data_IF_386407924656
#
_entry.id   IF_386407924656
#
_cell.length_a   1.000
_cell.length_b   1.000
_cell.length_c   1.000
_cell.angle_alpha   90.00
_cell.angle_beta   90.00
_cell.angle_gamma   90.00
#
_symmetry.space_group_name_H-M   'P 1'
#
loop_
_entity.id
_entity.type
_entity.pdbx_description
1 polymer ?
#
# COMPACT_ATOMS: atom_id res chain seq x y z
N UNK A 1 70.21 1.81 -36.75
CA UNK A 1 68.90 2.41 -37.04
C UNK A 1 68.10 0.99 -36.38
N UNK A 2 67.23 1.54 -34.79
CA UNK A 2 66.94 0.49 -34.16
C UNK A 2 65.55 0.63 -34.57
N UNK A 3 65.11 -0.95 -34.15
CA UNK A 3 63.38 -0.65 -35.22
C UNK A 3 62.36 -0.36 -34.32
N UNK A 4 62.05 0.78 -34.30
CA UNK A 4 60.83 1.39 -33.66
C UNK A 4 59.75 0.18 -33.59
N UNK A 5 59.48 -0.12 -34.51
CA UNK A 5 58.31 -1.44 -34.61
C UNK A 5 57.58 -2.41 -33.80
N UNK A 6 59.61 -2.74 -32.88
CA UNK A 6 58.87 -3.87 -31.91
C UNK A 6 58.71 -3.64 -30.82
N UNK A 7 58.89 -1.71 -30.79
CA UNK A 7 58.38 -1.40 -28.95
C UNK A 7 57.01 -1.30 -29.15
N UNK A 8 56.53 -0.94 -30.07
CA UNK A 8 55.03 -0.67 -30.56
C UNK A 8 54.03 -2.07 -30.23
N UNK A 9 54.57 -2.75 -30.60
CA UNK A 9 54.04 -3.72 -30.43
C UNK A 9 53.78 -4.54 -29.24
N UNK A 10 54.73 -4.28 -28.51
CA UNK A 10 55.00 -4.38 -26.80
C UNK A 10 53.55 -3.47 -26.38
N UNK A 11 53.99 -2.45 -26.37
CA UNK A 11 52.65 -1.21 -25.84
C UNK A 11 51.03 -1.67 -25.90
N UNK A 12 50.91 -1.96 -27.61
CA UNK A 12 50.02 -2.32 -27.94
C UNK A 12 49.54 -3.46 -27.21
N UNK A 13 50.35 -5.05 -26.96
CA UNK A 13 49.73 -5.62 -25.86
C UNK A 13 49.70 -5.37 -24.51
N UNK A 14 50.24 -4.22 -23.72
CA UNK A 14 49.92 -3.60 -22.54
C UNK A 14 48.80 -3.58 -22.59
N UNK A 15 48.36 -2.09 -23.90
CA UNK A 15 47.04 -1.57 -23.69
C UNK A 15 45.97 -2.45 -24.06
N UNK A 16 45.70 -3.36 -24.86
CA UNK A 16 44.78 -4.51 -25.13
C UNK A 16 44.59 -5.12 -23.82
N UNK A 17 45.82 -5.62 -22.97
CA UNK A 17 45.18 -6.53 -21.71
C UNK A 17 44.83 -5.44 -21.00
N UNK A 18 44.81 -4.23 -20.55
CA UNK A 18 44.05 -3.26 -19.75
C UNK A 18 42.57 -3.01 -20.12
N UNK A 19 42.69 -2.77 -21.32
CA UNK A 19 41.57 -2.99 -21.69
C UNK A 19 40.17 -3.66 -21.70
N UNK A 20 40.88 -4.95 -21.89
CA UNK A 20 40.20 -6.64 -21.64
C UNK A 20 39.78 -6.33 -19.83
N UNK A 21 40.75 -5.90 -18.91
CA UNK A 21 40.40 -5.89 -17.53
C UNK A 21 39.63 -5.13 -17.20
N UNK A 22 39.75 -3.96 -17.74
CA UNK A 22 38.38 -3.17 -17.49
C UNK A 22 37.26 -3.28 -18.33
N UNK A 23 37.10 -4.01 -18.99
CA UNK A 23 36.19 -4.26 -19.75
C UNK A 23 35.14 -5.14 -19.24
N UNK A 24 35.96 -6.54 -18.78
CA UNK A 24 35.69 -7.45 -17.67
C UNK A 24 35.04 -6.94 -16.45
N UNK A 25 35.56 -5.76 -15.91
CA UNK A 25 35.46 -5.53 -14.59
C UNK A 25 33.92 -4.58 -14.65
N UNK A 26 34.01 -3.62 -16.16
CA UNK A 26 32.41 -3.44 -16.41
C UNK A 26 31.31 -4.44 -16.57
N UNK A 27 31.60 -5.37 -17.11
CA UNK A 27 31.05 -6.45 -17.44
C UNK A 27 30.38 -6.82 -15.59
N UNK A 28 31.47 -7.09 -14.87
CA UNK A 28 31.00 -7.89 -13.58
C UNK A 28 30.15 -6.14 -12.96
N UNK A 29 30.56 -5.14 -12.75
CA UNK A 29 29.61 -4.24 -12.13
C UNK A 29 28.29 -4.31 -12.53
N UNK A 30 28.22 -4.63 -13.73
CA UNK A 30 26.51 -4.55 -14.62
C UNK A 30 25.65 -5.62 -14.35
N UNK A 31 26.32 -7.10 -14.44
CA UNK A 31 25.71 -8.33 -13.76
C UNK A 31 25.75 -8.02 -12.50
N UNK A 32 26.19 -7.56 -11.89
CA UNK A 32 25.86 -7.57 -9.77
C UNK A 32 24.94 -6.82 -9.85
N UNK A 33 25.10 -5.46 -10.36
CA UNK A 33 23.64 -4.40 -9.96
C UNK A 33 22.50 -4.90 -10.82
N UNK A 34 22.25 -5.78 -11.84
CA UNK A 34 21.09 -6.50 -12.54
C UNK A 34 20.74 -7.15 -11.17
N UNK A 35 21.62 -8.09 -10.90
CA UNK A 35 21.45 -9.40 -9.75
C UNK A 35 20.68 -8.17 -8.33
N UNK A 36 21.37 -7.81 -7.86
CA UNK A 36 21.16 -6.77 -6.65
C UNK A 36 19.39 -6.00 -7.39
N UNK A 37 19.31 -5.65 -7.99
CA UNK A 37 17.98 -4.47 -8.65
C UNK A 37 16.73 -5.74 -8.63
N UNK A 38 17.11 -7.15 -9.52
CA UNK A 38 16.27 -7.95 -9.24
C UNK A 38 15.72 -8.51 -7.71
N UNK A 39 16.59 -8.61 -6.98
CA UNK A 39 16.28 -9.07 -5.43
C UNK A 39 15.43 -8.01 -5.02
N UNK A 40 15.30 -6.71 -5.13
CA UNK A 40 14.85 -5.66 -4.49
C UNK A 40 13.70 -5.56 -4.89
N UNK A 41 13.39 -6.07 -6.65
CA UNK A 41 12.34 -5.67 -7.18
C UNK A 41 11.41 -7.19 -6.53
N UNK A 42 11.78 -8.33 -6.96
CA UNK A 42 11.45 -9.65 -6.37
C UNK A 42 10.83 -9.54 -4.78
N UNK A 43 11.83 -8.27 -3.87
CA UNK A 43 11.21 -8.23 -2.84
C UNK A 43 9.97 -7.67 -2.88
N UNK A 44 10.04 -6.51 -3.57
CA UNK A 44 9.12 -5.26 -3.64
C UNK A 44 7.51 -6.31 -4.06
N UNK A 45 8.05 -6.98 -5.07
CA UNK A 45 6.66 -7.71 -5.37
C UNK A 45 6.01 -8.31 -4.57
N UNK A 46 7.27 -9.31 -3.38
CA UNK A 46 6.67 -10.22 -2.68
C UNK A 46 5.41 -9.41 -1.66
N UNK A 47 5.86 -8.44 -1.49
CA UNK A 47 4.90 -7.74 -0.82
C UNK A 47 3.60 -7.58 -1.25
N UNK A 48 3.24 -7.88 -2.53
CA UNK A 48 2.16 -8.33 -2.77
C UNK A 48 1.28 -9.77 -2.61
N UNK A 49 0.83 -9.99 -1.69
CA UNK A 49 0.17 -11.00 -1.31
C UNK A 49 -1.38 -11.14 -2.07
N UNK A 50 -1.54 -12.10 -2.78
CA UNK A 50 -2.18 -12.36 -4.02
C UNK A 50 -3.42 -13.23 -2.95
N UNK A 51 -4.83 -12.64 -2.53
CA UNK A 51 -5.29 -13.57 -1.52
C UNK A 51 -6.43 -14.02 -2.70
N UNK A 52 -6.81 -14.99 -3.07
CA UNK A 52 -7.44 -15.66 -4.35
C UNK A 52 -9.10 -15.89 -3.27
N UNK A 53 -9.75 -15.14 -3.07
CA UNK A 53 -10.78 -15.32 -2.72
C UNK A 53 -12.06 -15.95 -3.45
N UNK A 54 -13.01 -16.80 -3.16
CA UNK A 54 -13.43 -17.94 -4.06
C UNK A 54 -14.34 -17.24 -4.92
N UNK A 55 -14.01 -16.39 -6.00
CA UNK A 55 -15.16 -16.55 -7.61
C UNK A 55 -16.03 -15.33 -7.50
N UNK A 56 -15.34 -14.07 -7.15
CA UNK A 56 -15.86 -12.78 -7.53
C UNK A 56 -14.86 -11.92 -7.51
N UNK A 57 -14.70 -11.07 -8.86
CA UNK A 57 -13.48 -10.03 -8.76
C UNK A 57 -11.89 -10.09 -8.32
N UNK A 58 -11.17 -9.76 -9.28
CA UNK A 58 -9.75 -9.66 -8.81
C UNK A 58 -9.91 -8.16 -8.29
N UNK A 59 -10.48 -7.59 -7.14
CA UNK A 59 -9.89 -6.39 -6.55
C UNK A 59 -9.08 -6.28 -6.19
N UNK A 60 -7.57 -6.21 -6.66
CA UNK A 60 -6.36 -5.69 -6.27
C UNK A 60 -6.77 -4.72 -4.74
N UNK A 61 -6.39 -5.65 -4.05
CA UNK A 61 -6.38 -5.12 -2.48
C UNK A 61 -4.90 -4.63 -2.69
N UNK A 62 -4.97 -2.69 -3.04
CA UNK A 62 -4.26 -2.08 -2.86
C UNK A 62 -3.70 -2.12 -1.58
N UNK A 63 -2.41 -2.81 -1.61
CA UNK A 63 -1.27 -2.35 -0.89
C UNK A 63 -1.09 -0.66 -0.97
N UNK A 64 -2.29 0.11 -1.02
CA UNK A 64 -2.41 1.39 -0.41
C UNK A 64 -2.15 1.44 0.77
N UNK A 65 -0.88 2.34 1.37
CA UNK A 65 -0.43 2.66 2.71
C UNK A 65 -1.60 2.54 3.74
N UNK A 66 -0.91 1.51 4.57
CA UNK A 66 -2.04 1.51 5.67
C UNK A 66 -2.38 2.61 6.27
N UNK A 67 -1.59 3.32 6.62
CA UNK A 67 -0.96 4.99 7.11
C UNK A 67 -1.80 5.57 6.51
N UNK A 68 -2.02 5.76 4.98
CA UNK A 68 -2.70 6.66 3.87
C UNK A 68 -3.95 6.43 4.18
N UNK A 69 -5.08 5.37 4.11
CA UNK A 69 -6.07 4.56 4.32
C UNK A 69 -6.77 4.49 5.93
N UNK A 70 -6.23 4.76 6.72
CA UNK A 70 -6.44 5.15 8.49
C UNK A 70 -7.62 6.13 8.48
N UNK A 71 -6.83 7.31 7.96
CA UNK A 71 -7.48 8.60 8.18
C UNK A 71 -8.56 9.16 7.38
N UNK A 72 -9.01 8.28 6.10
CA UNK A 72 -10.12 8.11 5.53
C UNK A 72 -11.23 7.21 5.78
N UNK A 73 -10.95 5.81 6.39
CA UNK A 73 -11.75 4.78 7.34
C UNK A 73 -12.29 5.51 8.49
N UNK A 74 -11.64 6.35 9.23
CA UNK A 74 -11.53 7.25 10.78
C UNK A 74 -12.87 8.13 10.20
N UNK A 75 -12.49 8.94 8.93
CA UNK A 75 -13.46 9.80 8.63
C UNK A 75 -14.84 8.76 8.53
N UNK A 76 -15.04 7.83 7.80
CA UNK A 76 -16.02 7.27 7.63
C UNK A 76 -16.88 6.44 8.07
N UNK A 77 -16.27 5.93 9.28
CA UNK A 77 -16.64 5.41 10.49
C UNK A 77 -17.33 6.19 11.26
N UNK A 78 -17.00 7.81 11.28
CA UNK A 78 -18.08 8.90 11.96
C UNK A 78 -18.69 9.09 11.54
N UNK A 79 -18.74 9.28 9.92
CA UNK A 79 -19.75 9.47 8.83
C UNK A 79 -21.17 8.37 9.23
N UNK A 80 -20.36 7.84 9.11
CA UNK A 80 -21.43 6.22 9.11
C UNK A 80 -22.33 6.06 10.83
N UNK A 81 -21.48 6.83 11.67
CA UNK A 81 -22.29 6.70 12.80
C UNK A 81 -22.91 7.61 12.92
N UNK A 82 -22.82 9.45 12.86
CA UNK A 82 -23.84 9.92 12.25
C UNK A 82 -24.82 10.17 11.65
N UNK A 83 -24.85 9.47 10.39
CA UNK A 83 -25.94 8.88 9.05
C UNK A 83 -26.42 8.30 9.61
N UNK A 84 -26.48 7.09 10.90
CA UNK A 84 -27.28 6.06 11.17
C UNK A 84 -27.88 6.21 12.59
N UNK A 85 -27.28 7.32 13.58
CA UNK A 85 -27.52 7.86 14.66
C UNK A 85 -28.69 9.11 14.91
N UNK A 86 -28.33 10.05 13.84
CA UNK A 86 -29.23 11.51 13.84
C UNK A 86 -30.05 11.03 12.65
N UNK A 87 -29.83 10.39 11.54
CA UNK A 87 -31.54 10.40 10.68
C UNK A 87 -32.43 9.79 10.84
N UNK A 88 -33.50 11.16 10.96
CA UNK A 88 -34.74 10.53 11.44
C UNK A 88 -35.57 9.48 9.82
N UNK A 89 -36.14 8.22 9.90
CA UNK A 89 -37.18 7.97 8.96
C UNK A 89 -38.20 7.71 9.20
N UNK A 90 -39.12 7.88 8.84
CA UNK A 90 -40.84 8.05 9.00
C UNK A 90 -41.47 6.62 9.31
N UNK A 91 -40.52 5.54 9.71
CA UNK A 91 -41.20 4.71 9.69
C UNK A 91 -40.10 4.11 11.46
N UNK A 92 -40.58 3.44 12.53
CA UNK A 92 -40.44 3.72 13.73
C UNK A 92 -39.49 2.38 13.35
N UNK A 93 -39.40 1.46 13.14
CA UNK A 93 -38.72 0.19 13.10
C UNK A 93 -37.35 0.54 12.26
N UNK A 94 -37.39 1.24 11.02
CA UNK A 94 -35.76 1.47 10.76
C UNK A 94 -35.24 2.59 11.87
N UNK A 95 -36.18 3.54 12.35
CA UNK A 95 -35.20 4.99 13.38
C UNK A 95 -34.48 3.16 14.59
N UNK A 96 -35.43 2.41 15.14
CA UNK A 96 -34.52 1.28 16.16
C UNK A 96 -33.59 0.66 15.41
N UNK A 97 -33.58 0.25 13.92
CA UNK A 97 -33.02 -0.43 13.59
C UNK A 97 -31.27 0.21 13.18
N UNK A 98 -31.65 1.34 12.94
CA UNK A 98 -30.29 2.12 12.35
C UNK A 98 -29.88 2.55 13.55
N UNK A 99 -30.63 3.22 14.76
CA UNK A 99 -29.61 3.05 16.50
C UNK A 99 -29.01 1.66 17.01
N UNK A 100 -29.64 0.37 16.25
CA UNK A 100 -28.77 -0.39 17.06
C UNK A 100 -27.79 -0.71 16.02
N UNK A 101 -27.97 -0.69 14.64
CA UNK A 101 -26.81 -0.48 13.95
C UNK A 101 -25.50 1.17 14.25
N UNK A 102 -26.07 1.79 14.96
CA UNK A 102 -24.88 3.34 14.70
C UNK A 102 -24.35 2.54 16.52
N UNK A 103 -25.47 1.71 17.54
CA UNK A 103 -24.19 1.61 18.52
C UNK A 103 -23.23 0.29 18.42
N UNK A 104 -23.62 -0.16 17.74
CA UNK A 104 -22.10 -0.95 17.14
C UNK A 104 -20.69 -0.51 16.27
N UNK A 105 -21.03 0.91 16.09
CA UNK A 105 -19.82 1.66 15.69
C UNK A 105 -19.23 2.49 17.22
N UNK A 106 -20.06 2.51 18.29
CA UNK A 106 -19.75 3.09 19.33
C UNK A 106 -19.62 2.66 20.71
N UNK A 107 -19.08 3.67 21.67
CA UNK A 107 -19.07 3.23 22.79
C UNK A 107 -20.11 3.10 23.79
N UNK A 108 -20.28 2.38 24.68
CA UNK A 108 -21.31 2.99 25.72
C UNK A 108 -22.12 4.53 25.96
N UNK A 109 -21.46 4.92 25.97
CA UNK A 109 -21.31 6.58 26.06
C UNK A 109 -22.82 6.95 25.13
N UNK A 110 -22.56 5.96 23.92
CA UNK A 110 -23.69 6.57 22.71
C UNK A 110 -24.87 6.00 22.93
N UNK A 111 -25.00 4.83 23.68
CA UNK A 111 -26.28 4.45 23.96
C UNK A 111 -27.03 5.05 25.44
N UNK A 112 -26.34 5.84 26.27
CA UNK A 112 -26.68 7.17 27.19
C UNK A 112 -27.13 8.31 26.78
N UNK A 113 -26.75 8.93 25.41
CA UNK A 113 -27.05 9.51 24.96
C UNK A 113 -28.03 9.60 24.32
N UNK A 114 -28.45 8.59 23.28
CA UNK A 114 -29.79 7.91 22.91
C UNK A 114 -31.27 8.15 23.91
N UNK A 115 -30.77 7.45 24.77
CA UNK A 115 -31.97 7.56 25.70
C UNK A 115 -32.04 8.35 26.42
N UNK A 116 -31.76 9.62 26.75
CA UNK A 116 -31.19 11.37 26.89
C UNK A 116 -32.40 11.56 25.79
N UNK A 117 -32.05 11.67 24.13
CA UNK A 117 -32.41 12.01 23.27
C UNK A 117 -34.11 11.42 22.93
N UNK A 118 -34.02 10.33 23.16
CA UNK A 118 -35.84 9.21 23.40
C UNK A 118 -36.57 10.19 24.16
N UNK A 119 -35.88 10.02 25.66
CA UNK A 119 -36.47 10.90 26.70
C UNK A 119 -37.36 12.57 26.24
N UNK A 120 -36.54 13.27 25.76
CA UNK A 120 -36.23 14.62 24.61
C UNK A 120 -37.63 15.03 23.64
N UNK A 121 -37.71 13.64 23.64
CA UNK A 121 -38.53 12.98 21.81
C UNK A 121 -38.21 13.41 20.90
N UNK A 122 -36.67 13.20 20.76
CA UNK A 122 -36.29 13.70 19.39
C UNK A 122 -36.33 12.66 18.14
N UNK A 123 -36.47 11.20 18.96
CA UNK A 123 -36.78 9.95 17.61
C UNK A 123 -38.48 9.97 17.68
N UNK A 124 -38.92 10.85 17.85
CA UNK A 124 -40.69 10.48 18.13
C UNK A 124 -41.23 11.60 17.88
N UNK A 125 -40.75 12.75 17.28
CA UNK A 125 -41.30 14.41 16.21
C UNK A 125 -41.89 13.67 15.03
#
# INVERSE_FOLDING_TARGET
MEFKSLKNIQTSFQQIRIFTLVFLGLCAVVAIFSVAKSYRFAERQREKIYVLDQGKSLILALSQDLSQNRPVEAREHVRRFHELFFTLAPDRAAIESNITRALFLCDKSAYHYSQDLQEKGYYNR
#
